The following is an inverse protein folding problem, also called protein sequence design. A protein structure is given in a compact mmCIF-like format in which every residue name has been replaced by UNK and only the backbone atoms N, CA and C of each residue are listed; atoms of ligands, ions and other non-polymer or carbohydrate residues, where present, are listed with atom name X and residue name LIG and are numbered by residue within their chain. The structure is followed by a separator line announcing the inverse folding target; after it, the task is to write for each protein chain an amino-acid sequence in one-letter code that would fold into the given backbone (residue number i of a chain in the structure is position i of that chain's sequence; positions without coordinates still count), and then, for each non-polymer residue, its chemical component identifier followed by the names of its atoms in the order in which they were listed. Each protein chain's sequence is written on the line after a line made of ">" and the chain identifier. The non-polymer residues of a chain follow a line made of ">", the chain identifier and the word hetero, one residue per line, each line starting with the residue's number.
data_IF_670150936001
#
_entry.id   IF_670150936001
#
_cell.length_a   1.000
_cell.length_b   1.000
_cell.length_c   1.000
_cell.angle_alpha   90.00
_cell.angle_beta   90.00
_cell.angle_gamma   90.00
#
_symmetry.space_group_name_H-M   'P 1'
#
loop_
_entity.id
_entity.type
_entity.pdbx_description
1 polymer ?
#
# COMPACT_ATOMS: atom_id res chain seq x y z
N UNK A 1 -15.00 13.40 2.01
CA UNK A 1 -13.62 13.59 1.22
C UNK A 1 -12.99 12.71 0.71
N UNK A 2 -12.84 12.08 -1.18
CA UNK A 2 -12.84 10.68 -1.59
C UNK A 2 -11.00 10.83 -1.74
N UNK A 3 -10.42 9.53 -1.84
CA UNK A 3 -9.31 9.75 -2.00
C UNK A 3 -8.18 10.84 -3.61
N UNK A 4 -9.01 11.14 -4.17
CA UNK A 4 -8.36 11.97 -4.99
C UNK A 4 -8.34 13.71 -4.93
N UNK A 5 -9.79 13.80 -3.99
CA UNK A 5 -9.53 15.12 -3.27
C UNK A 5 -8.63 15.26 -2.10
N UNK A 6 -8.12 14.02 -1.24
CA UNK A 6 -7.16 14.06 -0.41
C UNK A 6 -5.72 14.20 -1.19
N UNK A 7 -5.65 13.37 -2.42
CA UNK A 7 -4.52 13.93 -2.65
C UNK A 7 -4.31 14.65 -3.08
N UNK A 8 -5.07 15.67 -3.84
CA UNK A 8 -4.99 16.85 -4.67
C UNK A 8 -4.76 18.20 -3.03
N UNK A 9 -5.38 17.78 -2.32
CA UNK A 9 -4.77 18.93 -1.02
C UNK A 9 -3.53 18.30 -0.18
N UNK A 10 -3.41 17.05 -0.19
CA UNK A 10 -1.72 16.86 0.05
C UNK A 10 -0.63 17.75 -0.88
N UNK A 11 -1.00 17.40 -2.28
CA UNK A 11 -0.09 17.94 -3.48
C UNK A 11 -0.02 19.81 -3.33
N UNK A 12 -1.64 20.18 -2.89
CA UNK A 12 -1.55 21.73 -2.81
C UNK A 12 -0.61 22.31 -1.77
N UNK A 13 -1.19 21.66 -0.56
CA UNK A 13 -0.35 21.64 0.52
C UNK A 13 1.35 22.28 0.10
N UNK A 14 1.64 20.60 -0.22
CA UNK A 14 2.74 20.73 -0.59
C UNK A 14 3.90 21.48 -1.38
N UNK A 15 3.21 21.64 -2.47
CA UNK A 15 3.26 23.06 -3.70
C UNK A 15 3.36 24.71 -3.15
N UNK A 16 2.37 24.77 -2.00
CA UNK A 16 2.04 26.36 -0.77
C UNK A 16 3.32 26.74 -0.13
N UNK A 17 4.38 25.60 -0.24
CA UNK A 17 5.80 25.85 1.18
C UNK A 17 4.96 26.05 2.40
N UNK A 18 3.70 26.31 2.76
CA UNK A 18 3.48 27.26 4.21
C UNK A 18 2.28 26.17 4.68
N UNK A 19 2.79 26.04 5.70
CA UNK A 19 1.97 25.49 6.89
C UNK A 19 1.64 23.61 6.47
N UNK A 20 2.22 23.31 5.00
CA UNK A 20 1.58 21.96 4.67
C UNK A 20 1.73 20.98 5.70
N UNK A 21 2.33 20.81 6.69
CA UNK A 21 2.14 19.82 7.43
C UNK A 21 1.11 20.06 8.49
N UNK A 22 1.07 20.96 8.84
CA UNK A 22 -0.16 21.09 9.44
C UNK A 22 -1.69 20.67 8.86
N UNK A 23 -1.71 20.73 7.55
CA UNK A 23 -2.62 20.58 6.24
C UNK A 23 -2.88 19.06 5.79
N UNK A 24 -1.14 18.33 6.16
CA UNK A 24 -1.19 16.78 6.26
C UNK A 24 -1.23 16.00 7.49
N UNK A 25 -1.13 16.54 8.76
CA UNK A 25 -1.90 16.27 9.63
C UNK A 25 -3.18 16.08 10.25
N UNK A 26 -3.71 17.06 9.45
CA UNK A 26 -5.52 17.20 9.56
C UNK A 26 -6.17 16.09 8.74
N UNK A 27 -5.36 15.11 7.52
CA UNK A 27 -5.75 14.37 6.64
C UNK A 27 -6.34 13.00 7.37
N UNK A 28 -7.55 12.64 7.50
CA UNK A 28 -7.90 11.10 8.09
C UNK A 28 -7.33 10.05 7.39
N UNK A 29 -6.25 9.84 6.48
CA UNK A 29 -5.67 8.48 5.40
C UNK A 29 -3.88 8.85 6.30
N UNK A 30 -3.44 7.67 6.00
CA UNK A 30 -1.87 8.23 5.92
C UNK A 30 -1.37 8.83 4.86
N UNK A 31 -0.49 10.14 4.93
CA UNK A 31 0.39 10.58 4.51
C UNK A 31 1.52 10.25 4.48
N UNK A 32 2.45 10.39 3.62
CA UNK A 32 4.09 10.82 3.80
C UNK A 32 4.41 10.90 2.46
N UNK A 33 6.02 11.60 2.89
CA UNK A 33 6.52 12.14 2.13
C UNK A 33 7.93 11.50 1.95
N UNK A 34 9.21 11.16 0.49
CA UNK A 34 10.05 11.13 0.47
C UNK A 34 10.88 11.80 -0.21
N UNK A 35 12.78 12.24 -0.28
CA UNK A 35 13.09 12.58 -1.30
C UNK A 35 13.34 11.65 -2.37
N UNK A 36 13.96 12.68 -3.44
CA UNK A 36 14.25 12.33 -4.71
C UNK A 36 14.96 10.78 -4.55
N UNK A 37 15.82 10.79 -3.30
CA UNK A 37 17.24 8.99 -3.07
C UNK A 37 15.83 8.55 -2.52
N UNK A 38 14.46 8.50 -2.14
CA UNK A 38 13.08 7.56 -1.65
C UNK A 38 13.89 7.73 -0.06
N UNK A 39 14.44 8.54 0.74
CA UNK A 39 14.29 8.56 2.35
C UNK A 39 13.01 9.26 2.32
N UNK A 40 12.29 8.54 3.75
CA UNK A 40 11.38 9.31 4.35
C UNK A 40 11.71 10.27 4.79
N UNK A 41 10.97 11.18 4.44
CA UNK A 41 11.01 13.20 4.83
C UNK A 41 9.80 13.40 5.90
N UNK A 42 8.91 12.66 5.55
CA UNK A 42 7.71 13.46 6.37
C UNK A 42 6.72 11.70 7.00
N UNK A 43 5.86 12.15 8.35
CA UNK A 43 4.53 11.09 7.73
C UNK A 43 3.67 11.64 8.85
N UNK A 44 2.14 11.93 8.80
CA UNK A 44 1.32 12.04 9.74
C UNK A 44 1.14 11.00 10.62
N UNK A 45 0.65 10.96 11.86
CA UNK A 45 -0.31 10.10 12.67
C UNK A 45 -0.77 8.94 12.16
N UNK A 46 -1.70 9.25 11.14
CA UNK A 46 -1.98 8.02 10.31
C UNK A 46 -1.32 7.07 10.42
N UNK A 47 -0.03 7.51 9.76
CA UNK A 47 0.90 6.29 8.94
C UNK A 47 0.77 5.44 10.22
N UNK A 48 1.51 6.07 11.35
CA UNK A 48 1.65 5.23 12.73
C UNK A 48 1.01 4.49 13.13
N UNK A 49 -0.27 4.63 12.81
CA UNK A 49 -1.67 4.09 13.33
C UNK A 49 -1.76 2.86 12.39
N UNK A 50 -1.50 2.94 10.82
CA UNK A 50 -1.51 2.21 9.38
C UNK A 50 -0.60 1.25 9.95
N UNK A 51 0.91 1.66 10.20
CA UNK A 51 2.02 0.77 9.93
C UNK A 51 1.92 0.20 11.11
N UNK A 52 1.44 0.57 12.94
CA UNK A 52 1.65 -0.26 13.51
C UNK A 52 3.33 0.29 14.28
N UNK A 53 3.79 0.95 13.70
CA UNK A 53 5.00 1.44 13.97
C UNK A 53 5.23 2.61 13.54
N UNK A 54 6.46 3.56 14.66
CA UNK A 54 6.51 5.07 13.94
C UNK A 54 7.72 4.74 13.45
N UNK A 55 7.90 5.69 12.04
CA UNK A 55 8.87 5.34 10.99
C UNK A 55 9.97 5.99 11.58
N UNK A 56 11.39 6.02 11.00
CA UNK A 56 12.56 6.94 11.32
C UNK A 56 13.27 7.70 10.21
N UNK A 57 13.61 9.00 10.66
CA UNK A 57 13.98 9.70 10.14
C UNK A 57 15.37 9.29 9.53
N UNK A 58 15.83 9.33 8.16
CA UNK A 58 17.28 9.04 8.31
C UNK A 58 17.49 7.14 8.02
N UNK A 59 16.65 6.51 8.23
CA UNK A 59 16.84 4.60 8.24
C UNK A 59 15.60 4.18 7.39
N UNK A 60 13.86 4.94 7.51
CA UNK A 60 13.09 4.20 6.32
C UNK A 60 13.08 4.75 5.00
N UNK A 61 13.28 3.98 3.99
CA UNK A 61 13.03 4.48 2.42
C UNK A 61 11.78 4.02 1.73
N UNK A 62 11.62 4.56 1.38
CA UNK A 62 10.59 4.11 0.18
C UNK A 62 9.18 4.17 0.59
N UNK A 63 9.10 3.39 2.25
CA UNK A 63 8.02 3.16 2.86
C UNK A 63 7.87 3.24 4.03
N UNK A 64 6.78 3.70 4.71
CA UNK A 64 6.71 3.51 6.44
C UNK A 64 6.19 2.60 7.13
N UNK A 65 6.05 1.53 5.97
CA UNK A 65 5.45 0.11 6.80
C UNK A 65 6.99 -0.66 7.02
N UNK A 66 6.01 -1.77 7.78
CA UNK A 66 7.73 -2.83 7.85
C UNK A 66 7.76 -3.94 7.19
N UNK A 67 6.90 -4.08 6.62
CA UNK A 67 7.19 -5.36 5.11
C UNK A 67 6.05 -4.99 4.68
N UNK A 68 6.08 -5.10 3.01
CA UNK A 68 5.42 -5.14 1.72
C UNK A 68 5.38 -6.41 1.51
N UNK A 69 4.09 -7.05 1.45
CA UNK A 69 3.93 -8.29 0.10
C UNK A 69 2.94 -8.05 -0.92
N UNK A 70 2.73 -8.66 -2.18
CA UNK A 70 1.89 -8.91 -2.78
C UNK A 70 0.36 -9.45 -2.75
N UNK A 71 -0.72 -9.37 -3.04
CA UNK A 71 -1.49 -9.72 -2.69
C UNK A 71 -2.08 -11.41 -3.35
N UNK A 72 -0.41 -11.89 -3.69
CA UNK A 72 -0.30 -13.57 -3.93
C UNK A 72 0.21 -13.83 -3.00
N UNK A 73 1.08 -12.82 -1.52
CA UNK A 73 1.57 -13.50 -0.68
C UNK A 73 3.02 -13.15 -1.14
N UNK A 74 3.35 -12.77 -1.86
CA UNK A 74 5.31 -12.33 -2.13
C UNK A 74 5.48 -11.53 -1.65
N UNK A 75 6.60 -11.43 -0.82
CA UNK A 75 7.45 -10.31 -0.44
C UNK A 75 8.01 -9.40 -1.50
N UNK A 76 7.34 -8.22 -1.27
CA UNK A 76 7.66 -7.00 -2.30
C UNK A 76 8.74 -5.90 -1.41
N UNK A 77 10.23 -6.53 -1.94
CA UNK A 77 11.49 -5.38 -1.30
C UNK A 77 10.86 -3.98 -1.63
N UNK A 78 11.11 -2.99 -0.59
CA UNK A 78 10.81 -1.71 -0.76
C UNK A 78 11.24 -0.86 -1.57
N UNK A 79 12.39 -0.79 -2.55
CA UNK A 79 12.81 -0.51 -3.22
C UNK A 79 12.18 -0.85 -4.69
N UNK A 80 11.24 -1.62 -4.42
CA UNK A 80 10.47 -1.94 -5.75
C UNK A 80 9.10 -1.71 -5.53
N UNK A 81 8.83 -1.10 -4.04
CA UNK A 81 7.11 -1.11 -3.95
C UNK A 81 6.78 0.50 -4.66
N UNK A 82 5.43 0.34 -4.80
CA UNK A 82 4.45 1.71 -5.83
C UNK A 82 4.80 3.06 -5.31
N UNK A 83 5.47 3.60 -4.46
CA UNK A 83 6.79 4.81 -4.37
C UNK A 83 7.35 4.95 -5.02
N UNK A 84 8.79 3.51 -4.69
CA UNK A 84 10.14 3.39 -5.44
C UNK A 84 9.74 3.47 -7.25
N UNK A 85 8.26 2.94 -7.44
CA UNK A 85 8.53 2.79 -9.01
C UNK A 85 8.16 4.70 -9.84
N UNK A 86 7.05 5.09 -8.69
CA UNK A 86 6.55 6.43 -8.60
C UNK A 86 7.86 7.59 -9.09
N UNK A 87 8.66 7.07 -7.95
CA UNK A 87 10.12 7.97 -7.49
C UNK A 87 11.32 7.65 -8.81
N UNK A 88 11.44 7.03 -9.38
CA UNK A 88 12.41 6.08 -10.31
C UNK A 88 11.75 6.47 -11.89
N UNK A 89 10.68 6.17 -12.18
CA UNK A 89 9.91 6.88 -13.36
C UNK A 89 9.49 7.63 -13.78
N UNK A 90 9.59 8.67 -12.17
CA UNK A 90 8.81 9.98 -12.39
C UNK A 90 7.68 10.34 -12.67
N UNK A 91 6.37 9.20 -12.69
CA UNK A 91 5.26 9.17 -13.09
C UNK A 91 4.45 8.86 -11.56
N UNK A 92 3.23 9.13 -11.89
CA UNK A 92 2.26 8.50 -10.68
C UNK A 92 2.01 7.10 -10.55
N UNK A 93 1.53 6.16 -9.77
CA UNK A 93 1.54 4.90 -10.10
C UNK A 93 0.19 5.20 -9.33
N UNK A 94 -0.86 4.16 -9.63
CA UNK A 94 -1.81 4.40 -9.51
C UNK A 94 -2.84 2.37 -9.64
N UNK A 95 -3.30 2.10 -9.22
CA UNK A 95 -4.69 0.69 -9.33
C UNK A 95 -3.37 -0.43 -8.98
N UNK A 96 -2.42 -0.34 -8.33
CA UNK A 96 -1.61 -1.17 -7.16
C UNK A 96 -2.47 -1.42 -5.77
N UNK A 97 -2.39 -2.78 -5.50
CA UNK A 97 -2.95 -3.00 -4.06
C UNK A 97 -1.54 -4.04 -3.71
N UNK A 98 -1.63 -3.51 -2.33
CA UNK A 98 -0.10 -4.10 -1.83
C UNK A 98 -0.41 -4.35 -0.49
N UNK A 99 0.14 -5.31 0.66
CA UNK A 99 -0.35 -5.76 1.88
C UNK A 99 0.71 -5.55 2.73
N UNK A 100 0.51 -4.68 4.05
CA UNK A 100 1.15 -4.23 4.66
C UNK A 100 1.53 -5.46 6.07
N UNK A 101 2.37 -5.79 6.36
CA UNK A 101 2.38 -6.89 7.65
C UNK A 101 3.34 -5.72 8.71
N UNK A 102 2.49 -5.90 9.44
CA UNK A 102 2.96 -4.91 11.42
C UNK A 102 4.00 -5.82 11.87
N UNK A 103 4.80 -4.71 13.03
CA UNK A 103 5.46 -5.92 13.97
C UNK A 103 4.58 -6.70 14.53
N UNK A 104 3.50 -6.35 15.14
CA UNK A 104 2.24 -7.10 16.00
C UNK A 104 2.09 -8.73 15.26
N UNK A 105 2.29 -8.73 13.91
CA UNK A 105 2.03 -9.98 12.84
C UNK A 105 0.43 -9.49 12.00
N UNK A 106 -0.42 -8.21 12.97
CA UNK A 106 -1.17 -8.44 11.20
C UNK A 106 -0.95 -7.69 10.28
N UNK A 107 -1.94 -7.84 9.40
CA UNK A 107 -1.76 -7.53 7.84
C UNK A 107 -2.83 -6.31 7.54
N UNK A 108 -2.44 -5.63 6.58
CA UNK A 108 -3.47 -4.32 6.12
C UNK A 108 -3.23 -4.47 4.81
N UNK A 109 -4.19 -4.36 3.77
CA UNK A 109 -4.63 -4.31 2.47
C UNK A 109 -4.34 -2.48 2.12
N UNK A 110 -3.77 -1.79 1.44
CA UNK A 110 -4.19 -0.72 0.94
C UNK A 110 -3.63 -0.98 -0.47
N UNK A 111 -4.27 0.46 -0.53
CA UNK A 111 -3.85 1.21 -2.34
C UNK A 111 -3.05 2.30 -2.28
N UNK A 112 -1.86 2.33 -2.57
CA UNK A 112 -0.93 3.56 -2.57
C UNK A 112 -1.61 4.56 -3.59
N UNK A 113 -1.02 5.70 -3.14
CA UNK A 113 -0.98 7.10 -4.67
C UNK A 113 0.05 7.36 -4.62
N UNK A 114 0.87 6.96 -4.76
CA UNK A 114 2.33 7.87 -4.82
C UNK A 114 2.81 8.54 -6.45
N UNK A 115 2.63 10.08 -5.78
CA UNK A 115 2.82 10.70 -6.90
C UNK A 115 4.09 12.23 -6.78
N UNK A 116 4.66 11.50 -8.25
CA UNK A 116 6.40 12.84 -7.84
C UNK A 116 5.70 14.37 -7.91
N UNK A 117 7.01 14.76 -6.95
CA UNK A 117 7.15 16.24 -6.67
C UNK A 117 8.22 16.87 -7.25
N UNK A 118 8.09 18.16 -7.80
CA UNK A 118 9.01 18.64 -9.11
C UNK A 118 8.96 19.98 -8.65
N UNK A 119 10.06 20.68 -8.44
CA UNK A 119 10.84 22.03 -8.45
C UNK A 119 10.23 22.89 -9.72
N UNK A 120 9.92 24.26 -9.67
CA UNK A 120 9.63 25.31 -10.63
C UNK A 120 10.86 25.00 -11.64
N UNK A 121 12.14 24.44 -11.83
CA UNK A 121 12.66 23.55 -13.09
C UNK A 121 12.44 22.75 -13.27
N UNK A 122 11.32 21.81 -13.16
CA UNK A 122 10.99 20.58 -13.35
C UNK A 122 11.68 19.29 -13.02
N UNK A 123 12.67 19.92 -11.65
CA UNK A 123 13.66 18.62 -11.51
C UNK A 123 12.97 17.72 -10.27
N UNK A 124 13.01 16.80 -10.14
CA UNK A 124 12.23 15.32 -9.17
C UNK A 124 12.66 16.25 -7.53
N UNK A 125 12.10 16.86 -6.86
CA UNK A 125 12.40 16.70 -5.45
C UNK A 125 12.01 15.63 -4.88
N UNK A 126 11.05 14.79 -4.58
CA UNK A 126 10.85 13.67 -4.14
C UNK A 126 8.94 13.09 -4.16
N UNK A 127 8.49 12.80 -3.49
CA UNK A 127 6.95 12.50 -3.92
C UNK A 127 6.48 12.53 -2.46
N UNK A 128 4.80 12.30 -2.97
CA UNK A 128 4.03 12.13 -1.94
C UNK A 128 3.00 10.81 -2.10
N UNK A 129 2.81 10.15 -1.01
CA UNK A 129 2.06 8.88 -1.14
C UNK A 129 1.20 9.30 -0.12
N UNK A 130 -0.27 8.75 -0.43
CA UNK A 130 -1.52 8.23 0.54
C UNK A 130 -1.81 6.98 0.18
N UNK A 131 -2.31 6.34 1.64
CA UNK A 131 -2.39 4.89 1.57
C UNK A 131 -4.10 4.95 1.70
N UNK A 132 -4.77 4.42 1.16
CA UNK A 132 -6.20 3.84 1.13
C UNK A 132 -6.16 2.43 2.03
N UNK A 133 -7.09 2.40 2.86
CA UNK A 133 -7.17 1.02 4.10
C UNK A 133 -8.14 0.44 2.66
N UNK A 134 -7.52 -0.86 2.64
CA UNK A 134 -8.90 -2.05 1.47
C UNK A 134 -8.67 -3.19 1.97
N UNK A 135 -8.73 -3.00 3.14
CA UNK A 135 -8.47 -4.37 3.81
C UNK A 135 -9.64 -5.64 4.07
N UNK A 136 -10.50 -4.81 4.05
CA UNK A 136 -12.04 -5.39 3.96
C UNK A 136 -12.08 -6.23 2.77
N UNK A 137 -12.87 -4.72 1.57
CA UNK A 137 -12.71 -4.81 0.32
C UNK A 137 -11.72 -6.34 -0.30
N UNK A 138 -10.86 -6.04 0.19
CA UNK A 138 -9.27 -6.96 -0.48
C UNK A 138 -9.70 -8.54 0.17
N UNK A 139 -10.05 -8.41 0.97
CA UNK A 139 -10.31 -9.87 2.39
C UNK A 139 -11.65 -10.50 1.21
N UNK A 140 -12.37 -9.44 0.57
CA UNK A 140 -14.22 -10.36 0.26
C UNK A 140 -13.58 -10.84 -0.84
N UNK A 141 -12.91 -10.10 -1.83
CA UNK A 141 -12.33 -10.26 -3.36
C UNK A 141 -11.71 -11.84 -3.27
N UNK A 142 -10.33 -11.52 -2.51
CA UNK A 142 -9.75 -12.94 -2.41
C UNK A 142 -10.65 -14.13 -2.04
N UNK A 143 -11.59 -13.75 -1.01
CA UNK A 143 -12.34 -15.31 -0.63
C UNK A 143 -13.21 -15.60 -1.94
N UNK A 144 -13.91 -14.46 -2.47
CA UNK A 144 -14.50 -14.74 -4.10
C UNK A 144 -13.47 -15.46 -4.79
N UNK A 145 -12.48 -15.15 -5.36
CA UNK A 145 -11.21 -15.88 -5.85
C UNK A 145 -11.04 -17.05 -5.46
N UNK A 146 -11.17 -17.66 -4.60
CA UNK A 146 -11.03 -18.64 -3.28
C UNK A 146 -11.96 -19.61 -3.93
N UNK A 147 -13.19 -18.87 -3.89
CA UNK A 147 -14.63 -19.80 -4.48
C UNK A 147 -14.83 -20.17 -5.72
N UNK A 148 -14.18 -19.24 -6.98
CA UNK A 148 -14.47 -19.64 -7.95
C UNK A 148 -13.19 -20.64 -8.44
N UNK A 149 -11.98 -20.54 -7.79
CA UNK A 149 -10.80 -21.69 -8.35
C UNK A 149 -11.37 -22.92 -7.61
N UNK A 150 -11.80 -23.27 -6.33
CA UNK A 150 -12.27 -24.45 -5.94
C UNK A 150 -13.75 -25.03 -7.20
N UNK A 151 -14.68 -23.98 -7.07
CA UNK A 151 -15.51 -24.51 -8.28
C UNK A 151 -15.13 -24.47 -9.78
N UNK A 152 -14.35 -24.36 -10.20
CA UNK A 152 -13.62 -24.64 -11.55
C UNK A 152 -12.56 -26.21 -11.38
N UNK A 153 -11.78 -26.36 -10.37
CA UNK A 153 -11.35 -27.46 -9.54
C UNK A 153 -12.33 -28.45 -9.64
N UNK A 154 -13.72 -28.71 -9.32
CA UNK A 154 -14.32 -29.51 -9.11
C UNK A 154 -14.91 -29.84 -10.36
N UNK A 155 -14.97 -29.08 -11.49
CA UNK A 155 -15.74 -29.04 -12.88
C UNK A 155 -14.54 -29.66 -13.83
N UNK A 156 -12.81 -29.57 -13.99
CA UNK A 156 -12.46 -29.90 -14.78
C UNK A 156 -12.35 -31.64 -14.50
N UNK A 157 -11.61 -32.33 -15.33
CA UNK A 157 -10.99 -33.42 -15.25
C UNK A 157 -9.87 -33.69 -15.39
N UNK A 158 -9.29 -32.78 -15.81
CA UNK A 158 -7.03 -32.61 -15.99
C UNK A 158 -7.04 -32.66 -14.24
N UNK A 159 -5.86 -33.79 -13.91
CA UNK A 159 -5.72 -33.47 -12.26
C UNK A 159 -4.72 -32.60 -12.23
N UNK A 160 -4.01 -32.09 -13.22
CA UNK A 160 -2.56 -31.30 -12.91
C UNK A 160 -3.39 -29.90 -12.33
N UNK A 161 -4.23 -29.24 -13.73
CA UNK A 161 -5.26 -28.40 -13.39
C UNK A 161 -5.89 -28.09 -12.28
N UNK A 162 -6.89 -29.44 -11.95
CA UNK A 162 -7.24 -29.31 -10.43
C UNK A 162 -6.15 -29.35 -9.33
N UNK A 163 -5.10 -29.58 -9.63
CA UNK A 163 -4.15 -29.39 -8.21
C UNK A 163 -3.40 -27.71 -8.40
N UNK A 164 -3.59 -27.43 -9.73
CA UNK A 164 -2.99 -26.05 -9.41
C UNK A 164 -4.27 -24.85 -8.61
N UNK A 165 -5.55 -25.26 -9.45
CA UNK A 165 -6.47 -24.69 -9.06
C UNK A 165 -6.76 -24.31 -7.53
N UNK A 166 -6.98 -25.86 -6.66
CA UNK A 166 -6.66 -26.21 -6.00
C UNK A 166 -5.21 -25.56 -4.68
N UNK A 167 -4.07 -25.47 -5.07
CA UNK A 167 -3.36 -24.37 -4.47
C UNK A 167 -3.38 -23.13 -4.57
N UNK A 168 -4.09 -22.42 -5.57
CA UNK A 168 -4.24 -20.98 -5.70
C UNK A 168 -5.93 -20.80 -4.74
N UNK A 169 -6.70 -21.52 -4.42
CA UNK A 169 -7.43 -21.64 -4.05
C UNK A 169 -6.97 -21.44 -1.89
N UNK A 170 -6.29 -22.31 -1.81
CA UNK A 170 -5.80 -22.35 -0.63
C UNK A 170 -4.32 -21.11 -0.29
N UNK A 171 -3.76 -20.69 -1.18
CA UNK A 171 -3.07 -19.40 -1.08
C UNK A 171 -3.86 -17.92 -0.45
N UNK A 172 -5.23 -18.02 -1.83
CA UNK A 172 -6.27 -17.13 -1.34
C UNK A 172 -6.38 -17.34 -0.17
N UNK A 173 -7.25 -18.29 0.74
CA UNK A 173 -8.04 -18.58 1.47
C UNK A 173 -6.47 -17.98 2.57
N UNK A 174 -5.19 -18.46 2.77
CA UNK A 174 -4.28 -18.00 3.80
C UNK A 174 -4.11 -16.57 4.03
N UNK A 175 -4.83 -15.67 2.46
CA UNK A 175 -4.34 -14.12 2.80
C UNK A 175 -5.35 -13.43 3.44
N UNK A 176 -6.60 -14.00 2.89
CA UNK A 176 -7.45 -13.56 4.06
C UNK A 176 -7.63 -14.08 5.11
N UNK A 177 -6.99 -15.24 5.67
CA UNK A 177 -7.45 -15.04 7.04
C UNK A 177 -6.00 -14.44 7.63
N UNK A 178 -5.00 -14.18 6.90
CA UNK A 178 -4.01 -13.18 7.24
C UNK A 178 -4.53 -12.10 7.36
N UNK A 179 -5.25 -11.20 6.46
CA UNK A 179 -5.69 -10.11 6.60
C UNK A 179 -6.79 -10.04 7.76
N UNK A 180 -7.74 -10.91 8.14
CA UNK A 180 -8.24 -10.35 9.16
C UNK A 180 -8.28 -11.26 10.76
N UNK A 181 -7.12 -11.58 10.98
CA UNK A 181 -6.37 -11.85 11.82
C UNK A 181 -6.00 -10.69 12.84
N UNK A 182 -7.27 -10.35 13.53
CA UNK A 182 -6.51 -8.94 14.47
C UNK A 182 -7.46 -7.63 13.93
N UNK A 183 -9.09 -7.94 13.46
CA UNK A 183 -9.77 -6.51 13.89
C UNK A 183 -10.42 -6.53 14.91
N UNK A 184 -10.06 -7.41 15.78
CA UNK A 184 -10.91 -7.77 17.00
C UNK A 184 -9.60 -7.41 18.36
N UNK A 185 -9.57 -5.70 18.38
CA UNK A 185 -9.09 -5.36 19.65
C UNK A 185 -9.88 -3.95 19.63
#
# INVERSE_FOLDING_TARGET
>A
MNHEQILETAVNALSSGTEWRATLDELPVPVYTTDAAGSVTYWNRACVEFAGREPELGKDKWCVTWKIYTTTGERLPHNQCPMATAVHEQRSVRDVIAIAARPDGSRRAFRPYPTPLFDDAGNLTGAVNILVDVTEEQSFALAEQAGRCRRLADSMYDRETCTVLSSMAKQFDQTVTDLRCRQSD
#
